data_IF_236709196324
#
_entry.id   IF_236709196324
#
_cell.length_a   1.000
_cell.length_b   1.000
_cell.length_c   1.000
_cell.angle_alpha   90.00
_cell.angle_beta   90.00
_cell.angle_gamma   90.00
#
_symmetry.space_group_name_H-M   'P 1'
#
loop_
_entity.id
_entity.type
_entity.pdbx_description
1 polymer ?
#
# COMPACT_ATOMS: atom_id res chain seq x y z
N UNK A 1 12.07 22.43 16.61
CA UNK A 1 12.11 22.07 15.31
C UNK A 1 11.00 21.58 14.50
N UNK A 2 9.77 22.05 14.20
CA UNK A 2 8.84 21.89 13.34
C UNK A 2 9.11 21.32 11.73
N UNK A 3 9.43 19.52 12.50
CA UNK A 3 10.13 19.10 10.97
C UNK A 3 9.07 18.70 10.09
N UNK A 4 8.39 19.09 9.16
CA UNK A 4 7.57 18.38 7.99
C UNK A 4 8.09 17.15 8.43
N UNK A 5 7.39 16.22 8.97
CA UNK A 5 7.21 15.03 9.01
C UNK A 5 6.49 14.53 7.56
N UNK A 6 6.81 13.79 6.84
CA UNK A 6 6.52 13.60 5.36
C UNK A 6 5.79 12.21 5.48
N UNK A 7 4.08 12.57 6.01
CA UNK A 7 2.80 11.28 6.02
C UNK A 7 1.77 11.16 4.81
N UNK A 8 1.45 10.23 5.03
CA UNK A 8 0.48 10.02 4.04
C UNK A 8 0.79 9.85 2.31
N UNK A 9 2.03 9.51 2.07
CA UNK A 9 2.89 9.18 0.69
C UNK A 9 2.25 8.20 0.35
N UNK A 10 2.17 8.02 -0.98
CA UNK A 10 1.90 6.79 -1.44
C UNK A 10 2.84 7.06 -2.65
N UNK A 11 3.64 6.15 -3.12
CA UNK A 11 4.95 6.08 -4.58
C UNK A 11 4.42 4.76 -5.17
N UNK A 12 4.09 4.99 -6.44
CA UNK A 12 4.08 4.58 -7.46
C UNK A 12 5.92 3.97 -8.02
N UNK A 13 5.72 2.82 -8.18
CA UNK A 13 7.00 1.86 -8.55
C UNK A 13 6.79 0.83 -9.92
N UNK A 14 5.43 0.93 -9.98
CA UNK A 14 5.09 -0.02 -11.08
C UNK A 14 5.62 -0.26 -12.45
N UNK A 15 5.71 -0.49 -13.35
CA UNK A 15 6.43 -1.33 -14.88
C UNK A 15 5.27 -1.38 -15.60
N UNK A 16 4.27 -1.74 -15.49
CA UNK A 16 3.43 -2.37 -16.47
C UNK A 16 2.04 -1.67 -16.23
N UNK A 17 1.18 -1.60 -17.26
CA UNK A 17 0.06 -0.63 -17.46
C UNK A 17 -0.94 -1.41 -16.16
N UNK A 18 -1.09 -2.57 -15.61
CA UNK A 18 -2.27 -3.26 -14.84
C UNK A 18 -1.24 -2.84 -13.28
N UNK A 19 -0.37 -2.34 -12.85
CA UNK A 19 0.08 -2.21 -12.03
C UNK A 19 -0.25 -0.18 -11.79
N UNK A 20 0.10 0.09 -12.88
CA UNK A 20 -0.37 1.23 -13.27
C UNK A 20 -1.98 1.84 -12.62
N UNK A 21 -2.34 1.44 -13.60
CA UNK A 21 -4.07 1.24 -12.68
C UNK A 21 -4.48 0.37 -11.84
N UNK A 22 -3.64 -0.15 -11.04
CA UNK A 22 -3.97 -1.03 -9.47
C UNK A 22 -3.96 0.32 -8.47
N UNK A 23 -2.19 1.07 -8.81
CA UNK A 23 -2.15 2.02 -8.24
C UNK A 23 -2.90 3.05 -8.51
N UNK A 24 -3.43 3.79 -9.35
CA UNK A 24 -4.76 5.11 -9.53
C UNK A 24 -5.41 4.58 -8.95
N UNK A 25 -5.99 3.66 -8.55
CA UNK A 25 -7.64 3.05 -8.26
C UNK A 25 -7.27 3.12 -6.26
N UNK A 26 -5.76 2.43 -5.90
CA UNK A 26 -5.32 2.12 -4.51
C UNK A 26 -5.02 3.98 -4.11
N UNK A 27 -4.83 5.16 -4.47
CA UNK A 27 -4.27 5.97 -4.23
C UNK A 27 -5.47 7.15 -3.90
N UNK A 28 -6.55 6.83 -4.88
CA UNK A 28 -7.89 7.19 -4.69
C UNK A 28 -8.70 7.03 -3.92
N UNK A 29 -8.76 5.61 -3.31
CA UNK A 29 -9.37 5.27 -1.82
C UNK A 29 -8.48 5.42 -1.05
N UNK A 30 -7.33 5.40 -1.00
CA UNK A 30 -6.59 6.13 0.16
C UNK A 30 -6.77 7.24 0.18
N UNK A 31 -6.82 8.43 -0.57
CA UNK A 31 -7.15 9.56 -0.23
C UNK A 31 -8.78 9.66 0.06
N UNK A 32 -9.87 8.73 -0.79
CA UNK A 32 -11.14 9.27 -0.03
C UNK A 32 -10.99 8.25 1.30
N UNK A 33 -10.62 7.48 1.50
CA UNK A 33 -10.49 7.34 3.48
C UNK A 33 -9.55 8.16 4.02
N UNK A 34 -9.05 8.98 3.64
CA UNK A 34 -8.22 9.91 4.24
C UNK A 34 -7.06 9.23 5.46
N UNK A 35 -6.36 8.09 4.56
CA UNK A 35 -5.60 7.24 5.10
C UNK A 35 -4.37 8.05 5.18
N UNK A 36 -3.55 8.19 6.03
CA UNK A 36 -2.51 8.96 6.54
C UNK A 36 -1.11 8.42 7.45
N UNK A 37 -0.49 7.64 6.51
CA UNK A 37 0.38 6.63 7.04
C UNK A 37 1.91 7.34 7.54
N UNK A 38 1.93 7.06 8.82
CA UNK A 38 3.77 8.25 8.94
C UNK A 38 4.72 7.19 8.15
N UNK A 39 4.51 6.92 7.75
CA UNK A 39 6.16 6.11 6.27
C UNK A 39 5.33 6.00 5.08
N UNK A 40 6.24 5.98 3.88
CA UNK A 40 6.22 5.90 2.76
C UNK A 40 5.44 4.95 2.17
N UNK A 41 3.81 4.71 1.80
CA UNK A 41 3.58 3.29 1.13
C UNK A 41 4.00 3.43 -0.55
N UNK A 42 4.93 2.01 -0.59
CA UNK A 42 5.02 2.06 -1.73
C UNK A 42 4.42 0.77 -2.89
N UNK A 43 4.18 0.78 -3.49
CA UNK A 43 3.20 0.11 -4.96
C UNK A 43 4.19 -0.25 -5.81
N UNK A 44 5.20 -1.46 -5.76
CA UNK A 44 5.53 -2.51 -6.32
C UNK A 44 5.48 -3.07 -7.16
N UNK A 45 6.37 -4.14 -8.38
CA UNK A 45 6.56 -4.80 -8.88
C UNK A 45 7.36 -5.87 -8.80
N UNK A 46 7.19 -7.52 -8.65
CA UNK A 46 8.34 -8.13 -8.69
C UNK A 46 7.71 -9.37 -9.71
N UNK A 47 8.81 -9.46 -10.48
CA UNK A 47 9.03 -10.47 -11.72
C UNK A 47 9.11 -11.89 -11.12
N UNK A 48 7.64 -12.59 -11.48
CA UNK A 48 7.73 -13.99 -10.95
C UNK A 48 8.45 -14.97 -12.26
N UNK A 49 8.18 -16.25 -11.66
CA UNK A 49 8.36 -17.12 -12.96
C UNK A 49 7.22 -17.45 -14.03
N UNK A 50 7.48 -17.66 -14.77
CA UNK A 50 6.45 -17.81 -16.03
C UNK A 50 6.18 -16.47 -16.40
N UNK A 51 6.44 -15.18 -16.23
CA UNK A 51 6.02 -13.64 -16.47
C UNK A 51 4.65 -13.40 -15.58
N UNK A 52 4.36 -13.71 -14.65
CA UNK A 52 3.88 -13.02 -14.18
C UNK A 52 4.30 -12.30 -12.91
N UNK A 53 3.63 -10.81 -13.27
CA UNK A 53 3.82 -9.44 -12.13
C UNK A 53 3.34 -10.13 -10.54
N UNK A 54 3.85 -9.67 -9.53
CA UNK A 54 3.16 -9.44 -8.82
C UNK A 54 3.27 -8.10 -7.77
N UNK A 55 2.59 -7.59 -8.21
CA UNK A 55 1.97 -6.25 -6.62
C UNK A 55 2.07 -6.84 -5.44
N UNK A 56 3.31 -5.79 -4.90
CA UNK A 56 3.55 -5.64 -3.45
C UNK A 56 3.08 -4.14 -2.80
N UNK A 57 2.35 -4.25 -2.34
CA UNK A 57 1.77 -3.12 -0.54
C UNK A 57 3.27 -3.14 0.14
N UNK A 58 3.81 -2.37 0.38
CA UNK A 58 5.08 -2.40 1.30
C UNK A 58 5.10 -0.86 1.96
N UNK A 59 5.34 -0.34 3.13
CA UNK A 59 5.60 0.24 4.07
C UNK A 59 7.21 -0.34 4.48
N UNK A 60 8.35 0.95 4.98
CA UNK A 60 9.64 0.76 5.54
C UNK A 60 10.14 -0.85 5.57
N UNK A 61 10.22 -1.16 3.79
CA UNK A 61 10.39 -2.54 3.71
C UNK A 61 9.98 -3.70 4.10
N UNK A 62 8.55 -3.63 4.92
CA UNK A 62 7.64 -4.67 5.12
C UNK A 62 6.38 -4.56 4.53
N UNK A 63 6.63 -5.75 3.84
CA UNK A 63 5.33 -6.29 2.73
C UNK A 63 4.31 -5.81 3.64
N UNK A 64 3.07 -5.37 3.33
CA UNK A 64 1.34 -5.50 3.63
C UNK A 64 0.48 -6.16 3.38
N UNK A 65 0.52 -5.88 1.92
CA UNK A 65 -0.04 -7.10 1.40
C UNK A 65 0.64 -7.88 -0.35
N UNK A 66 0.44 -8.87 -0.69
CA UNK A 66 0.44 -8.87 -2.31
C UNK A 66 0.22 -9.62 -2.63
N UNK A 67 -0.22 -9.78 -4.17
CA UNK A 67 -0.99 -10.32 -5.26
C UNK A 67 -0.50 -10.74 -6.44
N UNK A 68 -1.45 -10.98 -7.10
CA UNK A 68 -0.88 -11.65 -8.74
C UNK A 68 -1.42 -10.60 -9.47
N UNK A 69 -0.96 -9.58 -10.37
CA UNK A 69 -1.37 -8.82 -11.08
C UNK A 69 -2.24 -9.59 -12.45
N UNK A 70 -3.73 -8.81 -12.49
CA UNK A 70 -4.30 -9.51 -13.50
C UNK A 70 -4.91 -8.40 -14.15
N UNK A 71 -5.38 -8.24 -15.38
CA UNK A 71 -6.21 -7.22 -16.14
C UNK A 71 -7.33 -7.17 -16.12
N UNK A 72 -8.02 -8.28 -15.15
CA UNK A 72 -9.45 -8.52 -15.18
C UNK A 72 -9.97 -7.09 -14.00
N UNK A 73 -11.11 -6.35 -14.73
CA UNK A 73 -11.18 -4.77 -14.15
C UNK A 73 -12.07 -5.33 -12.59
N UNK A 74 -12.98 -6.07 -12.30
CA UNK A 74 -13.49 -6.62 -11.12
C UNK A 74 -12.32 -7.90 -10.36
N UNK A 75 -11.61 -8.25 -10.75
CA UNK A 75 -10.66 -8.89 -9.67
C UNK A 75 -9.74 -7.08 -9.59
N UNK A 76 -9.08 -6.60 -10.04
CA UNK A 76 -8.57 -5.10 -9.62
C UNK A 76 -9.21 -4.51 -8.71
N UNK A 77 -10.12 -4.30 -8.70
CA UNK A 77 -11.39 -3.42 -7.83
C UNK A 77 -11.33 -4.20 -6.42
N UNK A 78 -10.96 -4.68 -6.73
CA UNK A 78 -11.52 -6.60 -5.35
C UNK A 78 -9.98 -6.65 -4.36
N UNK A 79 -8.93 -6.38 -5.39
CA UNK A 79 -7.46 -6.19 -5.04
C UNK A 79 -7.44 -5.09 -4.15
N UNK A 80 -7.68 -3.77 -4.74
CA UNK A 80 -7.35 -2.41 -4.18
C UNK A 80 -8.19 -2.45 -3.03
N UNK A 81 -9.58 -2.74 -3.11
CA UNK A 81 -10.36 -2.99 -1.43
C UNK A 81 -9.75 -3.75 -0.53
N UNK A 82 -9.11 -4.81 -1.06
CA UNK A 82 -8.47 -6.05 0.34
C UNK A 82 -7.21 -5.03 0.40
N UNK A 83 -5.86 -4.29 -0.79
CA UNK A 83 -5.31 -3.96 -0.01
C UNK A 83 -5.28 -2.31 0.49
N UNK A 84 -6.11 -1.97 0.62
CA UNK A 84 -6.85 -0.56 1.59
C UNK A 84 -6.79 -1.22 2.73
N UNK A 85 -8.02 -2.18 3.05
CA UNK A 85 -8.26 -2.75 4.14
C UNK A 85 -6.72 -3.40 5.02
N UNK A 86 -5.93 -3.84 4.20
CA UNK A 86 -4.78 -4.55 4.46
C UNK A 86 -3.63 -3.19 5.07
N UNK A 87 -2.97 -2.11 4.21
CA UNK A 87 -2.87 -0.83 4.93
C UNK A 87 -3.64 -0.48 6.21
N UNK A 88 -4.85 -0.43 6.18
CA UNK A 88 -5.95 0.13 7.37
C UNK A 88 -5.60 -0.22 8.16
N UNK A 89 -5.60 -1.74 8.55
CA UNK A 89 -5.18 -2.59 9.76
C UNK A 89 -4.18 -2.66 10.08
N UNK A 90 -2.91 -2.72 9.29
CA UNK A 90 -1.27 -2.43 9.19
C UNK A 90 -1.42 -1.32 10.41
N UNK A 91 -1.62 -0.12 9.85
CA UNK A 91 -1.39 1.43 10.35
C UNK A 91 -1.46 1.26 12.03
N UNK A 92 -3.42 0.46 12.29
CA UNK A 92 -4.08 0.80 13.25
C UNK A 92 -2.96 -0.93 14.42
N UNK A 93 -2.63 -1.00 14.47
CA UNK A 93 -1.46 -2.06 14.65
C UNK A 93 -0.16 -1.47 15.19
N UNK A 94 0.70 -0.81 14.58
CA UNK A 94 1.29 -0.11 14.65
C UNK A 94 0.95 1.27 15.80
N UNK A 95 -0.17 1.85 15.17
CA UNK A 95 -0.44 2.55 16.56
C UNK A 95 -0.91 2.27 17.73
N UNK A 96 -1.31 1.16 18.16
CA UNK A 96 -1.43 0.39 19.07
C UNK A 96 0.16 0.03 19.67
N UNK A 97 0.60 -0.63 19.46
CA UNK A 97 2.12 -0.99 19.60
C UNK A 97 2.92 0.24 20.01
N UNK A 98 2.80 1.24 19.19
CA UNK A 98 3.71 2.80 20.03
C UNK A 98 2.70 3.26 21.10
N UNK A 99 1.38 2.95 21.66
CA UNK A 99 0.94 3.75 22.68
C UNK A 99 0.95 2.55 23.87
N UNK A 100 1.85 1.33 23.47
CA UNK A 100 2.09 0.29 24.76
C UNK A 100 3.56 0.55 25.02
N UNK A 101 4.05 1.04 24.48
CA UNK A 101 5.77 1.46 24.28
C UNK A 101 5.76 2.72 25.04
N UNK A 102 5.02 4.49 24.67
CA UNK A 102 4.92 5.29 25.39
C UNK A 102 4.50 5.18 26.95
N UNK A 103 3.72 4.19 27.58
CA UNK A 103 3.08 4.35 28.69
C UNK A 103 4.20 3.54 29.91
N UNK A 104 5.55 3.68 29.83
CA UNK A 104 6.69 3.16 30.60
C UNK A 104 7.77 4.30 30.71
#
# INVERSE_FOLDING_TARGET
MDGFELKGIVIDETKTKVGKDFYDLYYYKYNEYKINAPNIVSISEELSFARNTKLVISMNNETIYEFMAKPDEEYLNNMVQKSIYATYSYLKNLEKENKYFTQY
#
